data_IF_743106103659
#
_entry.id   IF_743106103659
#
_cell.length_a   1.000
_cell.length_b   1.000
_cell.length_c   1.000
_cell.angle_alpha   90.00
_cell.angle_beta   90.00
_cell.angle_gamma   90.00
#
_symmetry.space_group_name_H-M   'P 1'
#
loop_
_entity.id
_entity.type
_entity.pdbx_description
1 polymer ?
#
# COMPACT_ATOMS: atom_id res chain seq x y z
N UNK A 1 -10.62 -12.79 16.26
CA UNK A 1 -9.96 -12.36 15.08
C UNK A 1 -10.24 -12.42 13.37
N UNK A 2 -10.11 -11.20 12.66
CA UNK A 2 -11.04 -11.23 11.33
C UNK A 2 -10.38 -12.23 10.47
N UNK A 3 -10.91 -12.96 9.71
CA UNK A 3 -10.23 -13.28 8.49
C UNK A 3 -9.44 -12.90 7.39
N UNK A 4 -9.58 -11.57 8.00
CA UNK A 4 -8.93 -10.54 6.90
C UNK A 4 -7.17 -10.46 7.21
N UNK A 5 -7.10 -10.97 8.91
CA UNK A 5 -5.49 -10.77 9.23
C UNK A 5 -4.96 -12.34 9.10
N UNK A 6 -5.32 -13.35 8.72
CA UNK A 6 -4.93 -14.67 8.24
C UNK A 6 -4.47 -15.10 7.03
N UNK A 7 -3.04 -14.59 6.65
CA UNK A 7 -2.75 -14.48 5.42
C UNK A 7 -2.37 -13.49 4.78
N UNK A 8 -2.74 -12.04 4.99
CA UNK A 8 -2.76 -10.99 4.99
C UNK A 8 -0.91 -10.42 4.18
N UNK A 9 -0.11 -10.88 5.06
CA UNK A 9 1.10 -11.08 4.78
C UNK A 9 1.67 -11.71 3.69
N UNK A 10 0.97 -12.76 3.59
CA UNK A 10 1.77 -13.69 2.14
C UNK A 10 1.27 -13.16 1.15
N UNK A 11 0.25 -12.47 0.94
CA UNK A 11 -1.07 -12.01 0.09
C UNK A 11 -0.06 -10.83 -0.28
N UNK A 12 0.32 -9.84 0.60
CA UNK A 12 1.11 -8.41 0.65
C UNK A 12 2.81 -8.66 -0.37
N UNK A 13 2.81 -9.79 0.38
CA UNK A 13 4.76 -10.83 -0.25
C UNK A 13 4.22 -10.94 -1.56
N UNK A 14 3.25 -11.57 -2.14
CA UNK A 14 2.66 -11.93 -3.43
C UNK A 14 2.97 -10.88 -4.18
N UNK A 15 2.15 -9.98 -4.11
CA UNK A 15 1.88 -8.68 -4.88
C UNK A 15 2.85 -7.70 -4.91
N UNK A 16 3.58 -7.68 -4.15
CA UNK A 16 5.08 -7.25 -4.25
C UNK A 16 6.14 -7.79 -5.11
N UNK A 17 6.19 -9.14 -5.07
CA UNK A 17 7.01 -10.04 -6.16
C UNK A 17 6.53 -10.14 -7.41
N UNK A 18 5.34 -10.05 -7.61
CA UNK A 18 4.96 -9.89 -9.15
C UNK A 18 4.61 -8.45 -9.55
N UNK A 19 5.01 -7.41 -8.64
CA UNK A 19 4.60 -5.87 -9.19
C UNK A 19 6.35 -6.23 -9.42
N UNK A 20 7.49 -6.83 -8.38
CA UNK A 20 8.70 -6.28 -9.21
C UNK A 20 9.34 -7.22 -10.25
N UNK A 21 8.64 -8.40 -10.59
CA UNK A 21 8.54 -9.04 -11.83
C UNK A 21 8.35 -8.50 -13.04
N UNK A 22 6.99 -7.34 -12.95
CA UNK A 22 6.21 -6.79 -13.99
C UNK A 22 6.74 -5.18 -14.05
N UNK A 23 7.39 -5.12 -13.35
CA UNK A 23 7.81 -3.54 -12.88
C UNK A 23 9.40 -3.50 -12.23
N UNK A 24 10.20 -3.90 -12.33
CA UNK A 24 11.57 -3.63 -12.01
C UNK A 24 12.04 -2.81 -11.76
N UNK A 25 12.15 -1.93 -12.69
CA UNK A 25 12.76 -0.53 -12.80
C UNK A 25 11.98 0.22 -11.06
N UNK A 26 10.73 0.11 -11.20
CA UNK A 26 10.02 0.96 -10.42
C UNK A 26 9.61 0.62 -9.09
N UNK A 27 9.98 -1.01 -8.89
CA UNK A 27 10.46 -1.42 -7.78
C UNK A 27 11.89 -1.42 -7.41
N UNK A 28 12.86 -1.51 -7.67
CA UNK A 28 14.33 -0.77 -7.30
C UNK A 28 14.43 0.25 -7.01
N UNK A 29 13.31 1.05 -7.91
CA UNK A 29 13.83 2.60 -7.30
C UNK A 29 12.98 2.76 -6.05
N UNK A 30 11.90 2.14 -5.96
CA UNK A 30 11.19 2.20 -4.60
C UNK A 30 11.42 0.99 -3.79
N UNK A 31 12.53 0.00 -3.64
CA UNK A 31 12.65 -0.28 -2.74
C UNK A 31 12.60 -0.54 -1.29
N UNK A 32 12.51 0.40 -1.01
CA UNK A 32 12.97 1.10 0.68
C UNK A 32 11.16 1.16 1.22
N UNK A 33 10.70 1.87 0.20
CA UNK A 33 9.36 2.02 0.15
C UNK A 33 8.33 0.20 0.74
N UNK A 34 8.49 -0.80 -0.22
CA UNK A 34 8.52 -1.88 -0.17
C UNK A 34 9.05 -2.44 0.94
N UNK A 35 10.34 -2.48 1.80
CA UNK A 35 10.76 -2.50 2.69
C UNK A 35 10.18 -2.93 4.16
N UNK A 36 10.04 -1.24 4.17
CA UNK A 36 9.54 -0.22 4.73
C UNK A 36 7.79 -1.29 5.11
N UNK A 37 6.74 -1.16 4.31
CA UNK A 37 5.30 -1.58 3.87
C UNK A 37 5.30 -2.94 4.32
N UNK A 38 6.36 -4.18 4.43
CA UNK A 38 6.93 -5.39 5.06
C UNK A 38 6.90 -4.98 6.45
N UNK A 39 7.88 -4.31 6.93
CA UNK A 39 8.04 -4.09 8.52
C UNK A 39 7.13 -3.49 9.51
N UNK A 40 6.33 -2.77 8.93
CA UNK A 40 4.78 -1.80 9.46
C UNK A 40 3.52 -2.49 8.89
N UNK A 41 3.80 -3.96 8.17
CA UNK A 41 2.28 -4.56 8.42
C UNK A 41 1.98 -4.47 9.52
N UNK A 42 2.36 -4.74 10.45
CA UNK A 42 1.45 -5.12 11.67
C UNK A 42 -0.09 -4.08 11.97
N UNK A 43 0.90 -2.42 11.92
CA UNK A 43 0.87 -1.30 11.89
C UNK A 43 -0.41 -0.80 10.65
N UNK A 44 -0.63 -1.24 9.63
CA UNK A 44 -0.86 -1.25 8.23
C UNK A 44 -2.34 -2.03 8.61
N UNK A 45 -2.05 -3.04 8.83
CA UNK A 45 -3.06 -4.21 9.12
C UNK A 45 -4.25 -3.50 10.39
N UNK A 46 -3.77 -3.13 11.47
CA UNK A 46 -4.58 -2.70 12.49
C UNK A 46 -5.59 -1.33 11.98
N UNK A 47 -4.86 -0.24 11.38
CA UNK A 47 -5.04 0.69 10.53
C UNK A 47 -6.21 0.71 9.90
N UNK A 48 -6.01 -0.22 8.91
CA UNK A 48 -7.12 -0.75 7.94
C UNK A 48 -7.94 -1.49 8.34
N UNK A 49 -7.74 -2.16 9.17
CA UNK A 49 -8.86 -2.81 9.98
C UNK A 49 -10.37 -2.02 11.09
N UNK A 50 -9.45 -1.14 11.36
CA UNK A 50 -9.93 0.14 12.32
C UNK A 50 -10.92 0.94 11.29
N UNK A 51 -10.25 1.52 9.88
CA UNK A 51 -10.97 2.03 8.79
C UNK A 51 -12.02 1.38 8.01
N UNK A 52 -12.48 0.11 8.05
CA UNK A 52 -13.25 -0.59 7.63
C UNK A 52 -14.26 -0.81 8.61
N UNK A 53 -14.31 -1.08 9.85
CA UNK A 53 -14.91 -1.13 11.24
C UNK A 53 -15.75 0.34 10.97
N UNK A 54 -15.34 1.52 11.02
CA UNK A 54 -15.53 3.02 11.01
C UNK A 54 -16.16 3.17 10.07
N UNK A 55 -15.92 2.74 8.54
CA UNK A 55 -16.33 3.23 7.44
C UNK A 55 -16.70 1.43 6.70
N UNK A 56 -17.85 0.92 6.73
CA UNK A 56 -18.29 -0.01 6.78
C UNK A 56 -18.60 -0.12 5.30
N UNK A 57 -19.20 0.98 4.42
CA UNK A 57 -18.99 1.74 3.02
C UNK A 57 -18.16 1.70 1.94
N UNK A 58 -16.93 1.98 2.96
CA UNK A 58 -15.70 1.82 2.23
C UNK A 58 -15.33 0.83 1.81
N UNK A 59 -14.74 0.74 0.42
CA UNK A 59 -14.42 -0.60 -0.40
C UNK A 59 -12.70 -0.68 -0.02
N UNK A 60 -11.93 0.13 -0.10
CA UNK A 60 -10.55 -0.20 -0.07
C UNK A 60 -9.94 0.91 0.72
N UNK A 61 -8.65 0.94 1.13
CA UNK A 61 -7.35 1.44 2.18
C UNK A 61 -6.29 1.51 1.19
N UNK A 62 -5.12 2.92 1.55
CA UNK A 62 -4.54 3.31 0.61
C UNK A 62 -3.13 2.67 1.48
N UNK A 63 -2.26 2.30 0.74
CA UNK A 63 -0.30 2.97 1.14
C UNK A 63 0.12 3.82 -0.04
N UNK A 64 0.99 4.88 0.53
CA UNK A 64 1.37 5.35 -0.99
C UNK A 64 2.78 5.74 -0.45
N UNK A 65 3.35 5.88 -0.87
CA UNK A 65 4.92 6.98 -0.98
C UNK A 65 4.74 7.77 -2.58
N UNK A 66 5.56 8.93 -2.70
CA UNK A 66 6.14 9.42 -4.01
C UNK A 66 7.11 8.56 -4.45
N UNK A 67 7.11 8.61 -5.75
CA UNK A 67 7.92 8.33 -6.55
C UNK A 67 9.07 8.84 -7.23
N UNK A 68 10.46 7.69 -6.44
CA UNK A 68 11.64 8.18 -6.76
C UNK A 68 12.53 8.28 -8.51
N UNK A 69 11.25 8.22 -8.93
CA UNK A 69 11.40 8.29 -10.49
C UNK A 69 10.70 8.98 -11.12
N UNK A 70 9.90 10.12 -10.51
CA UNK A 70 9.40 10.28 -11.18
C UNK A 70 8.52 11.75 -10.13
N UNK A 71 8.86 12.73 -10.08
CA UNK A 71 8.27 13.92 -9.19
C UNK A 71 6.86 14.18 -9.20
N UNK A 72 6.03 13.58 -10.11
CA UNK A 72 4.54 13.80 -10.65
C UNK A 72 4.00 12.43 -10.03
N UNK A 73 4.37 11.47 -9.81
CA UNK A 73 3.78 10.16 -9.41
C UNK A 73 3.65 9.69 -8.37
N UNK A 74 3.09 8.50 -7.96
CA UNK A 74 3.20 7.74 -6.42
C UNK A 74 3.28 6.70 -6.89
N UNK A 75 3.86 5.43 -6.07
CA UNK A 75 3.48 4.27 -6.07
C UNK A 75 2.48 3.55 -4.91
N UNK A 76 1.50 3.42 -5.15
CA UNK A 76 0.15 2.74 -4.19
C UNK A 76 0.35 1.70 -4.04
N UNK A 77 0.19 0.75 -3.03
CA UNK A 77 -0.57 -0.17 -2.49
C UNK A 77 -2.42 -0.09 -2.34
N UNK A 78 -3.19 -0.60 -2.94
CA UNK A 78 -4.69 0.05 -2.69
C UNK A 78 -4.91 -1.65 -2.24
N UNK A 79 -5.54 -1.80 -1.01
CA UNK A 79 -6.21 -2.79 -0.27
C UNK A 79 -7.52 -2.86 -0.42
N UNK A 80 -8.01 -4.07 -1.30
CA UNK A 80 -9.53 -3.99 -1.11
C UNK A 80 -10.32 -5.01 0.27
N UNK A 81 -11.44 -4.59 0.40
CA UNK A 81 -12.43 -5.14 1.67
C UNK A 81 -12.54 -6.40 1.15
N UNK A 82 -12.13 -7.15 0.04
CA UNK A 82 -12.27 -8.46 -0.67
C UNK A 82 -11.09 -9.18 -0.11
N UNK A 83 -9.99 -8.09 0.37
CA UNK A 83 -8.46 -9.10 0.21
C UNK A 83 -7.57 -8.91 -0.91
N UNK A 84 -8.11 -8.21 -1.58
CA UNK A 84 -7.41 -8.01 -3.03
C UNK A 84 -6.76 -6.61 -3.10
N UNK A 85 -4.91 -6.66 -3.25
CA UNK A 85 -4.05 -6.09 -2.65
C UNK A 85 -3.64 -6.19 -4.36
N UNK A 86 -3.78 -4.66 -5.09
CA UNK A 86 -3.54 -3.84 -6.21
C UNK A 86 -1.82 -3.12 -6.01
N UNK A 87 -1.11 -2.96 -6.73
CA UNK A 87 0.24 -2.46 -6.89
C UNK A 87 0.18 -1.77 -7.96
N UNK A 88 0.09 -0.25 -8.04
CA UNK A 88 0.25 0.52 -9.38
C UNK A 88 1.08 1.90 -9.30
N UNK A 89 1.39 2.62 -10.72
CA UNK A 89 2.14 4.06 -10.41
C UNK A 89 0.70 4.69 -11.17
N UNK A 90 0.64 6.05 -10.46
CA UNK A 90 -0.71 6.96 -10.88
C UNK A 90 0.03 8.72 -10.30
N UNK A 91 -1.11 9.57 -10.52
CA UNK A 91 -0.45 10.67 -10.79
C UNK A 91 -1.67 11.12 -9.31
N UNK A 92 -0.85 11.26 -8.24
CA UNK A 92 -1.20 12.05 -6.62
C UNK A 92 -2.79 11.43 -6.42
N UNK A 93 -2.78 10.14 -6.05
CA UNK A 93 -3.71 9.01 -6.04
C UNK A 93 -4.27 9.84 -4.82
N UNK A 94 -3.64 10.02 -3.75
CA UNK A 94 -3.74 10.08 -1.72
C UNK A 94 -4.60 11.62 -2.01
N UNK A 95 -4.78 12.14 -2.85
CA UNK A 95 -5.88 13.36 -2.78
C UNK A 95 -7.27 13.38 -2.88
N UNK A 96 -7.41 11.79 -3.47
CA UNK A 96 -8.80 11.65 -3.31
C UNK A 96 -9.38 10.94 -2.34
N UNK A 97 -8.79 10.61 -1.43
CA UNK A 97 -8.54 9.82 -0.07
C UNK A 97 -8.95 10.96 0.77
N UNK A 98 -9.49 10.34 2.15
CA UNK A 98 -9.52 11.04 3.28
C UNK A 98 -8.17 10.41 4.07
N UNK A 99 -7.84 11.80 5.13
CA UNK A 99 -6.39 11.31 6.11
C UNK A 99 -6.25 9.88 6.19
N UNK A 100 -7.80 9.30 7.03
CA UNK A 100 -8.01 8.07 8.01
C UNK A 100 -7.90 7.00 7.00
N UNK A 101 -8.08 7.18 5.77
CA UNK A 101 -8.13 5.66 4.63
C UNK A 101 -6.90 5.44 4.12
N UNK A 102 -5.93 6.29 4.13
CA UNK A 102 -4.15 6.69 3.82
C UNK A 102 -3.33 6.29 4.79
N UNK A 103 -2.05 5.75 4.39
CA UNK A 103 -1.14 5.31 4.51
C UNK A 103 0.32 5.78 3.71
N UNK A 104 1.23 6.90 5.00
CA UNK A 104 1.61 7.33 4.11
C UNK A 104 3.70 6.38 4.34
N UNK A 105 3.93 6.14 3.67
CA UNK A 105 5.83 5.47 3.85
C UNK A 105 6.59 6.56 3.05
N UNK A 106 7.00 7.61 3.84
CA UNK A 106 8.56 8.19 3.62
C UNK A 106 9.56 7.45 3.46
N UNK A 107 10.28 7.68 2.29
CA UNK A 107 11.22 7.14 1.83
C UNK A 107 12.19 8.35 1.82
N UNK A 108 13.53 7.62 2.56
CA UNK A 108 14.66 8.51 2.88
C UNK A 108 15.63 9.22 1.63
N UNK A 109 15.48 10.68 1.72
CA UNK A 109 15.99 11.70 0.84
C UNK A 109 17.59 10.78 0.57
N UNK A 110 17.75 10.34 -0.74
CA UNK A 110 18.87 10.09 -1.23
C UNK A 110 20.09 11.48 -1.28
#
# INVERSE_FOLDING_TARGET
>A
MSKIGLGFKRKLEKAIMNFALERPRLYKGNKEFFDQVLARYPEIVDQMLKWFQEHPKSTSFIIYTYNRLSRWTEIIIRIKRSGKIEIFKAYKVHENYGPDQIFFIAQSLR
#
